data_IF_444661152909
#
_entry.id   IF_444661152909
#
_cell.length_a   1.000
_cell.length_b   1.000
_cell.length_c   1.000
_cell.angle_alpha   90.00
_cell.angle_beta   90.00
_cell.angle_gamma   90.00
#
_symmetry.space_group_name_H-M   'P 1'
#
loop_
_entity.id
_entity.type
_entity.pdbx_description
1 polymer ?
#
# COMPACT_ATOMS: atom_id res chain seq x y z
N UNK A 1 -8.85 -17.61 13.33
CA UNK A 1 -7.84 -16.86 13.23
C UNK A 1 -7.88 -15.11 12.21
N UNK A 2 -7.49 -14.32 13.11
CA UNK A 2 -7.76 -12.87 12.17
C UNK A 2 -6.26 -12.45 11.22
N UNK A 3 -6.03 -12.84 10.35
CA UNK A 3 -5.17 -12.32 9.40
C UNK A 3 -5.11 -10.45 9.15
N UNK A 4 -3.91 -10.31 9.78
CA UNK A 4 -3.69 -8.81 9.42
C UNK A 4 -3.10 -8.13 7.89
N UNK A 5 -3.97 -7.37 7.72
CA UNK A 5 -4.28 -6.89 6.34
C UNK A 5 -3.25 -5.34 6.30
N UNK A 6 -2.82 -4.79 5.89
CA UNK A 6 -1.85 -3.72 5.41
C UNK A 6 -2.19 -2.77 4.40
N UNK A 7 -1.98 -1.57 4.38
CA UNK A 7 -2.03 -0.79 3.44
C UNK A 7 -1.34 -0.02 3.77
N UNK A 8 -0.13 -0.16 2.31
CA UNK A 8 1.31 0.76 2.07
C UNK A 8 0.80 2.07 1.89
N UNK A 9 1.09 3.39 1.88
CA UNK A 9 0.35 4.86 1.37
C UNK A 9 1.98 5.10 1.14
N UNK A 10 2.39 6.06 -0.18
CA UNK A 10 3.17 6.22 -1.02
C UNK A 10 3.56 5.26 -1.55
N UNK A 11 3.90 4.88 -2.88
CA UNK A 11 4.92 3.90 -3.10
C UNK A 11 6.64 4.72 -3.83
N UNK A 12 6.99 5.14 -3.05
CA UNK A 12 8.15 5.50 -3.16
C UNK A 12 9.62 4.21 -2.56
N UNK A 13 10.48 4.73 -2.30
CA UNK A 13 11.47 3.51 -2.10
C UNK A 13 10.94 2.76 -0.47
N UNK A 14 10.74 3.93 0.47
CA UNK A 14 10.32 2.72 1.38
C UNK A 14 9.03 1.73 1.15
N UNK A 15 8.56 2.31 0.53
CA UNK A 15 7.33 1.73 -0.03
C UNK A 15 7.59 0.48 -0.31
N UNK A 16 8.12 0.64 -1.14
CA UNK A 16 8.71 -0.83 -1.79
C UNK A 16 9.38 -1.61 -0.73
N UNK A 17 10.01 -1.00 -0.07
CA UNK A 17 10.72 -1.87 1.06
C UNK A 17 9.87 -2.71 2.00
N UNK A 18 8.97 -2.67 2.17
CA UNK A 18 7.86 -2.41 3.07
C UNK A 18 7.02 -3.78 2.59
N UNK A 19 6.75 -3.55 1.05
CA UNK A 19 5.95 -4.23 0.58
C UNK A 19 6.70 -5.38 0.00
N UNK A 20 8.13 -5.59 -0.14
CA UNK A 20 8.74 -6.83 0.06
C UNK A 20 9.16 -7.89 0.84
N UNK A 21 9.19 -7.07 2.35
CA UNK A 21 9.13 -7.40 3.70
C UNK A 21 7.84 -7.86 4.04
N UNK A 22 6.67 -7.79 3.08
CA UNK A 22 5.48 -8.21 3.50
C UNK A 22 4.92 -9.43 2.15
N UNK A 23 5.62 -9.73 1.38
CA UNK A 23 5.46 -10.61 0.63
C UNK A 23 6.28 -11.56 1.42
N UNK A 24 7.67 -11.37 1.68
CA UNK A 24 8.35 -12.61 2.54
C UNK A 24 7.53 -12.90 3.45
N UNK A 25 6.86 -12.49 4.60
CA UNK A 25 6.25 -12.72 5.32
C UNK A 25 4.72 -13.51 5.16
N UNK A 26 4.88 -13.61 3.88
CA UNK A 26 3.16 -14.03 3.06
C UNK A 26 1.75 -12.40 3.79
N UNK A 27 2.54 -11.54 4.25
CA UNK A 27 1.12 -11.26 4.64
C UNK A 27 0.17 -10.37 3.32
N UNK A 28 -1.08 -10.24 3.73
CA UNK A 28 -1.34 -9.31 2.56
C UNK A 28 -1.73 -8.18 2.39
N UNK A 29 -1.64 -7.18 1.94
CA UNK A 29 -1.47 -5.95 1.68
C UNK A 29 -2.15 -5.23 0.27
N UNK A 30 -2.60 -3.62 0.60
CA UNK A 30 -2.96 -2.87 -0.62
C UNK A 30 -2.13 -1.90 -0.99
N UNK A 31 -1.74 -1.07 -1.82
CA UNK A 31 -1.12 -0.16 -2.02
C UNK A 31 -1.60 0.88 -3.14
N UNK A 32 -1.51 2.02 -1.92
CA UNK A 32 -2.13 3.51 -2.70
C UNK A 32 -1.02 4.44 -2.87
N UNK A 33 -1.26 5.37 -3.64
CA UNK A 33 -0.07 6.91 -4.28
C UNK A 33 -1.35 7.86 -4.51
N UNK A 34 -1.73 8.58 -4.77
CA UNK A 34 -2.11 9.96 -4.95
C UNK A 34 -1.39 10.47 -6.52
N UNK A 35 -0.75 9.42 -6.77
CA UNK A 35 -0.01 9.73 -7.96
C UNK A 35 -1.16 8.44 -8.73
N UNK A 36 -1.07 9.08 -10.12
CA UNK A 36 -1.85 7.95 -10.74
C UNK A 36 -0.80 7.25 -11.31
N UNK A 37 0.59 7.43 -11.79
CA UNK A 37 1.98 6.66 -12.16
C UNK A 37 2.73 7.14 -11.17
N UNK A 38 2.95 5.93 -9.92
CA UNK A 38 4.02 6.18 -8.87
C UNK A 38 5.35 6.10 -9.88
N UNK A 39 6.45 6.59 -9.12
CA UNK A 39 7.72 6.23 -9.78
C UNK A 39 8.06 4.84 -8.96
N UNK A 40 7.60 4.16 -8.66
CA UNK A 40 8.13 2.75 -8.62
C UNK A 40 7.06 1.75 -8.79
N UNK A 41 7.29 0.89 -9.12
CA UNK A 41 5.94 -0.06 -9.58
C UNK A 41 6.09 -1.31 -8.50
N UNK A 42 5.10 -1.53 -7.70
CA UNK A 42 5.38 -2.15 -6.77
C UNK A 42 3.69 -3.48 -7.07
N UNK A 43 4.54 -4.76 -6.69
CA UNK A 43 3.82 -6.08 -7.08
C UNK A 43 2.41 -5.43 -5.45
N UNK A 44 1.88 -6.26 -5.94
CA UNK A 44 0.45 -6.13 -4.75
C UNK A 44 1.10 -7.57 -4.65
N UNK A 45 0.22 -7.55 -3.02
CA UNK A 45 0.07 -8.97 -2.36
C UNK A 45 -1.04 -9.95 -3.35
N UNK A 46 -1.18 -11.53 -3.36
CA UNK A 46 -1.66 -12.23 -3.97
C UNK A 46 -3.01 -11.84 -4.50
N UNK A 47 -3.88 -11.02 -3.46
CA UNK A 47 -5.09 -10.67 -3.69
C UNK A 47 -5.06 -9.25 -3.62
N UNK A 48 -3.73 -8.65 -3.46
CA UNK A 48 -3.75 -6.76 -3.09
C UNK A 48 -4.13 -6.11 -4.22
N UNK A 49 -4.86 -5.00 -3.76
CA UNK A 49 -5.13 -4.17 -4.74
C UNK A 49 -4.59 -2.65 -5.01
N UNK A 50 -4.43 -1.93 -6.01
CA UNK A 50 -3.71 -1.14 -6.20
C UNK A 50 -5.03 0.53 -6.08
N UNK A 51 -4.43 1.42 -5.42
CA UNK A 51 -5.21 2.61 -5.42
C UNK A 51 -4.58 3.79 -5.73
N UNK A 52 -4.61 4.00 -6.89
CA UNK A 52 -3.96 5.35 -7.54
C UNK A 52 -4.61 6.33 -8.22
N UNK A 53 -4.08 7.52 -7.78
CA UNK A 53 -4.61 8.46 -8.43
C UNK A 53 -6.21 9.00 -7.94
N UNK A 54 -7.19 9.20 -8.69
CA UNK A 54 -9.08 9.44 -7.74
C UNK A 54 -9.06 7.59 -7.64
N UNK A 55 -8.27 6.67 -7.45
CA UNK A 55 -9.24 5.45 -7.09
C UNK A 55 -8.29 5.81 -5.58
N UNK A 56 -7.81 6.23 -5.32
CA UNK A 56 -7.08 6.35 -3.60
C UNK A 56 -8.02 6.81 -3.13
N UNK A 57 -9.12 7.61 -3.22
CA UNK A 57 -10.74 8.31 -2.49
C UNK A 57 -11.06 7.34 -2.42
N UNK A 58 -11.78 5.82 -3.24
CA UNK A 58 -12.33 4.77 -3.08
C UNK A 58 -11.45 3.96 -1.92
N UNK A 59 -10.75 4.35 -0.79
CA UNK A 59 -9.89 3.50 0.52
C UNK A 59 -10.75 3.36 1.60
N UNK A 60 -10.71 2.12 1.77
CA UNK A 60 -11.84 2.07 3.06
C UNK A 60 -10.90 1.44 4.10
N UNK A 61 -10.24 2.94 4.78
CA UNK A 61 -9.08 2.81 5.90
C UNK A 61 -9.77 1.34 6.76
N UNK A 62 -11.05 1.65 7.46
CA UNK A 62 -11.42 0.32 8.41
C UNK A 62 -10.91 -0.74 8.18
N UNK A 63 -10.85 -1.36 6.58
CA UNK A 63 -10.75 -2.76 6.42
C UNK A 63 -9.04 -2.97 6.76
N UNK A 64 -8.20 -2.36 7.50
CA UNK A 64 -7.12 -2.43 7.58
C UNK A 64 -6.20 -2.45 9.03
N UNK A 65 -5.70 -3.52 9.48
CA UNK A 65 -5.20 -3.40 10.75
C UNK A 65 -3.96 -2.60 11.31
N UNK A 66 -3.08 -2.25 10.02
CA UNK A 66 -2.23 -1.51 9.72
C UNK A 66 -2.10 -1.03 8.64
N UNK A 67 -1.60 0.65 8.93
CA UNK A 67 -1.21 1.45 7.86
C UNK A 67 0.11 1.90 7.47
N UNK A 68 0.94 1.62 6.96
CA UNK A 68 2.11 2.29 6.89
C UNK A 68 2.40 3.60 5.62
N UNK A 69 2.50 4.60 6.45
CA UNK A 69 2.63 5.78 5.70
C UNK A 69 4.10 5.91 5.30
N UNK A 70 4.38 6.26 3.98
CA UNK A 70 5.93 6.11 3.63
C UNK A 70 6.27 7.73 4.05
N UNK A 71 7.70 7.73 4.44
CA UNK A 71 7.83 9.10 4.82
C UNK A 71 8.52 9.76 3.44
N UNK A 72 8.11 11.12 3.64
CA UNK A 72 7.86 11.97 2.71
C UNK A 72 6.62 11.62 1.61
N UNK A 73 5.53 10.48 1.78
CA UNK A 73 4.36 11.26 1.33
C UNK A 73 3.39 12.48 1.45
N UNK A 74 3.03 12.89 0.46
CA UNK A 74 2.31 14.52 0.74
C UNK A 74 0.88 14.32 0.24
N UNK A 75 0.14 14.04 1.43
CA UNK A 75 -1.24 13.86 1.37
C UNK A 75 -2.26 14.82 0.55
N UNK A 76 -1.88 15.91 0.14
CA UNK A 76 -2.16 17.18 -0.63
C UNK A 76 -2.88 17.17 -1.96
#
# INVERSE_FOLDING_TARGET
MIEEYFLIIGSGLSGVSVSEYLLKKGLPFDIADTREVPPFKINPSKNGKNFFGDNFKKIDFQKYQKIYLSPGFNPE
#
